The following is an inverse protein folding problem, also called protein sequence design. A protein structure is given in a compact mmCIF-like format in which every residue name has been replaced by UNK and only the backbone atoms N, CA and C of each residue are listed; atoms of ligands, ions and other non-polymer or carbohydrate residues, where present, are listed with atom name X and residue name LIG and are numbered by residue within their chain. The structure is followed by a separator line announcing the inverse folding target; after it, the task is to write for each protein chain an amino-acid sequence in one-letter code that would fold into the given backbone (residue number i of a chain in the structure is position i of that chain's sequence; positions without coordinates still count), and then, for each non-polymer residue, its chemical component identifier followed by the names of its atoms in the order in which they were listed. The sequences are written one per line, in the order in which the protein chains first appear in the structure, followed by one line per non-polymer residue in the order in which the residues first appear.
data_IF_525272022752
#
_entry.id   IF_525272022752
#
_cell.length_a   1.000
_cell.length_b   1.000
_cell.length_c   1.000
_cell.angle_alpha   90.00
_cell.angle_beta   90.00
_cell.angle_gamma   90.00
#
_symmetry.space_group_name_H-M   'P 1'
#
loop_
_entity.id
_entity.type
_entity.pdbx_description
1 polymer ?
#
# COMPACT_ATOMS: atom_id res chain seq x y z
N UNK A 1 -18.05 -1.91 20.88
CA UNK A 1 -17.33 -1.25 21.92
C UNK A 1 -17.22 -0.71 22.62
N UNK A 2 -16.50 -0.69 24.40
CA UNK A 2 -17.22 0.29 25.33
C UNK A 2 -17.09 1.86 25.14
N UNK A 3 -17.67 2.27 25.46
CA UNK A 3 -17.77 4.04 25.27
C UNK A 3 -16.21 4.61 25.79
N UNK A 4 -15.92 4.20 27.26
CA UNK A 4 -14.46 3.99 27.29
C UNK A 4 -13.47 3.73 26.39
N UNK A 5 -13.07 2.92 25.68
CA UNK A 5 -12.68 2.51 24.84
C UNK A 5 -12.37 2.85 23.76
N UNK A 6 -13.65 3.46 22.94
CA UNK A 6 -13.85 4.70 21.69
C UNK A 6 -13.19 5.78 21.95
N UNK A 7 -13.27 6.71 23.79
CA UNK A 7 -12.75 7.73 24.01
C UNK A 7 -11.24 7.77 24.05
N UNK A 8 -10.68 6.31 24.92
CA UNK A 8 -9.16 6.52 24.83
C UNK A 8 -8.84 6.45 23.65
N UNK A 9 -9.23 5.33 22.45
CA UNK A 9 -8.52 5.41 21.26
C UNK A 9 -8.92 6.77 20.33
N UNK A 10 -9.79 7.99 20.42
CA UNK A 10 -10.26 9.19 19.87
C UNK A 10 -8.98 10.27 20.68
N UNK A 11 -8.65 9.83 21.73
CA UNK A 11 -7.56 10.90 22.69
C UNK A 11 -6.15 10.47 22.41
N UNK A 12 -5.86 9.13 21.58
CA UNK A 12 -4.46 8.72 21.14
C UNK A 12 -4.29 9.01 19.49
N UNK A 13 -5.60 9.22 19.46
CA UNK A 13 -5.39 9.73 17.80
C UNK A 13 -5.13 11.42 17.72
N UNK A 14 -5.97 11.91 18.51
CA UNK A 14 -5.61 13.52 18.46
C UNK A 14 -4.40 13.70 19.50
N UNK A 15 -3.69 12.81 19.75
CA UNK A 15 -2.36 12.52 20.66
C UNK A 15 -1.19 12.44 19.20
N UNK A 16 -1.33 12.30 18.16
CA UNK A 16 -0.60 12.36 16.79
C UNK A 16 0.06 13.72 16.30
N UNK A 17 -0.87 14.77 16.57
CA UNK A 17 -0.69 16.23 16.21
C UNK A 17 -1.25 16.66 15.27
N UNK A 18 -1.32 17.78 14.93
CA UNK A 18 -2.34 18.49 13.51
C UNK A 18 -1.28 18.67 12.34
N UNK A 19 -2.36 18.62 11.26
CA UNK A 19 -1.95 19.54 10.17
C UNK A 19 -2.37 20.89 9.72
N UNK A 20 -1.35 21.81 9.48
CA UNK A 20 -1.80 23.10 9.67
C UNK A 20 -1.77 23.84 7.98
N UNK A 21 -3.10 23.36 7.55
CA UNK A 21 -3.12 23.60 6.25
C UNK A 21 -2.60 24.84 5.67
N UNK A 22 -2.21 25.91 6.17
CA UNK A 22 -1.88 27.17 5.63
C UNK A 22 -0.04 26.79 5.61
N UNK A 23 0.29 26.34 6.48
CA UNK A 23 1.66 25.54 6.31
C UNK A 23 2.23 24.60 5.41
N UNK A 24 0.66 23.94 4.67
CA UNK A 24 0.93 22.66 4.32
C UNK A 24 1.94 21.75 4.71
N UNK A 25 1.69 21.40 5.86
CA UNK A 25 2.70 20.85 6.79
C UNK A 25 1.97 19.99 8.24
N UNK A 26 2.10 18.91 8.41
CA UNK A 26 1.86 18.20 9.88
C UNK A 26 2.72 18.70 10.79
N UNK A 27 2.53 18.84 12.21
CA UNK A 27 3.17 19.43 13.48
C UNK A 27 2.76 17.75 14.35
N UNK A 28 3.97 17.12 14.36
CA UNK A 28 3.74 15.73 15.29
C UNK A 28 4.08 16.50 16.76
N UNK A 29 3.22 15.68 17.55
CA UNK A 29 2.98 15.78 19.15
C UNK A 29 4.33 15.06 19.88
N UNK A 30 5.08 16.16 21.01
CA UNK A 30 5.98 15.09 21.71
C UNK A 30 6.17 13.69 21.94
N UNK A 31 5.13 12.75 21.79
CA UNK A 31 4.91 11.86 22.54
C UNK A 31 4.71 10.63 20.48
N UNK A 32 4.66 11.06 19.58
CA UNK A 32 4.05 11.02 18.48
C UNK A 32 4.64 9.37 18.03
N UNK A 33 6.12 8.97 18.45
CA UNK A 33 6.53 7.49 18.75
C UNK A 33 5.88 6.90 19.12
N UNK A 34 5.69 7.15 20.32
CA UNK A 34 4.81 6.14 21.60
C UNK A 34 3.52 6.06 21.25
N UNK A 35 2.87 6.95 20.65
CA UNK A 35 1.22 7.08 19.94
C UNK A 35 1.01 6.32 19.17
N UNK A 36 2.10 5.86 18.12
CA UNK A 36 1.82 5.09 17.09
C UNK A 36 1.97 3.72 17.21
N UNK A 37 2.71 3.72 18.72
CA UNK A 37 3.70 2.00 19.07
C UNK A 37 1.70 2.11 20.08
N UNK A 38 1.12 2.60 20.51
CA UNK A 38 -0.02 2.19 21.58
C UNK A 38 -0.91 2.08 20.51
N UNK A 39 -1.10 2.28 18.86
CA UNK A 39 -2.44 2.24 18.03
C UNK A 39 -1.82 0.66 17.76
N UNK A 40 -0.74 0.22 17.11
CA UNK A 40 -0.46 -0.91 17.14
C UNK A 40 -0.54 -1.77 18.04
N UNK A 41 -0.40 -1.37 19.21
CA UNK A 41 -0.79 -2.41 20.51
C UNK A 41 -2.18 -2.78 20.93
N UNK A 42 -2.99 -1.56 20.04
CA UNK A 42 -4.71 -1.49 20.52
C UNK A 42 -4.95 -2.40 19.19
N UNK A 43 -4.53 -2.48 17.78
CA UNK A 43 -4.58 -3.11 17.08
C UNK A 43 -4.53 -4.84 17.40
N UNK A 44 -3.63 -5.08 17.82
CA UNK A 44 -3.06 -6.59 18.45
C UNK A 44 -3.81 -7.38 19.60
N UNK A 45 -5.01 -6.03 20.19
CA UNK A 45 -5.96 -6.98 20.79
C UNK A 45 -7.21 -6.85 20.22
N UNK A 46 -7.35 -6.23 19.02
CA UNK A 46 -8.68 -6.56 18.76
C UNK A 46 -9.34 -7.56 18.71
N UNK A 47 -10.94 -7.66 19.25
CA UNK A 47 -11.68 -8.19 18.67
C UNK A 47 -12.01 -9.15 17.69
N UNK A 48 -12.86 -10.33 17.93
CA UNK A 48 -13.16 -10.42 16.20
C UNK A 48 -14.45 -9.95 15.64
N UNK A 49 -14.80 -9.29 16.10
CA UNK A 49 -15.80 -8.01 15.10
C UNK A 49 -14.56 -6.89 14.83
N UNK A 50 -13.31 -6.72 14.79
CA UNK A 50 -12.23 -5.95 14.67
C UNK A 50 -12.84 -4.23 14.84
N UNK A 51 -13.82 -4.25 16.48
CA UNK A 51 -13.86 -2.78 16.57
C UNK A 51 -13.35 -1.90 16.44
N UNK A 52 -11.39 -1.85 16.84
CA UNK A 52 -10.52 -0.64 17.09
C UNK A 52 -10.11 -0.48 15.55
N UNK A 53 -10.14 -1.18 14.71
CA UNK A 53 -9.96 -1.10 13.19
C UNK A 53 -11.01 -0.30 13.08
N UNK A 54 -12.21 -0.81 12.59
CA UNK A 54 -13.69 -0.03 12.23
C UNK A 54 -13.87 1.67 12.86
N UNK A 55 -13.47 1.62 14.16
CA UNK A 55 -13.04 3.06 14.63
C UNK A 55 -11.57 3.47 14.25
N UNK A 56 -10.81 3.03 13.97
CA UNK A 56 -9.76 3.79 13.25
C UNK A 56 -10.02 4.74 11.79
N UNK A 57 -10.54 3.52 11.00
CA UNK A 57 -11.05 3.80 10.03
C UNK A 57 -12.09 4.93 9.88
N UNK A 58 -13.12 4.78 11.14
CA UNK A 58 -14.43 6.03 10.66
C UNK A 58 -13.58 7.33 11.30
N UNK A 59 -12.58 7.54 11.88
CA UNK A 59 -11.58 8.30 12.16
C UNK A 59 -10.86 9.05 11.22
N UNK A 60 -10.70 8.31 10.17
CA UNK A 60 -9.85 8.45 8.77
C UNK A 60 -8.22 8.58 9.30
N UNK A 61 -8.14 8.26 10.53
CA UNK A 61 -6.36 8.41 10.86
C UNK A 61 -5.31 8.52 10.38
N UNK A 62 -5.57 7.30 8.81
CA UNK A 62 -4.61 6.83 7.77
C UNK A 62 -4.49 8.45 7.01
N UNK A 63 -5.66 8.90 6.88
CA UNK A 63 -5.55 10.42 6.04
C UNK A 63 -5.09 11.46 6.52
N UNK A 64 -5.65 11.78 8.23
CA UNK A 64 -5.38 12.89 8.65
C UNK A 64 -4.41 12.88 9.34
N UNK A 65 -3.95 12.09 9.48
CA UNK A 65 -2.34 11.66 10.54
C UNK A 65 -0.71 11.17 9.83
N UNK A 66 -1.49 9.90 9.91
CA UNK A 66 -0.49 8.71 9.31
C UNK A 66 0.63 8.95 8.41
N UNK A 67 -0.63 9.40 7.00
CA UNK A 67 0.27 9.79 5.89
C UNK A 67 1.01 11.42 5.71
N UNK A 68 0.72 12.34 6.27
CA UNK A 68 1.13 13.10 6.65
C UNK A 68 2.44 13.41 7.26
N UNK A 69 2.56 12.57 8.41
CA UNK A 69 3.56 12.55 9.35
C UNK A 69 4.08 11.39 8.26
N UNK A 70 4.36 10.37 7.54
CA UNK A 70 4.85 9.95 6.63
C UNK A 70 5.79 11.06 5.79
N UNK A 71 5.06 11.68 4.95
CA UNK A 71 5.60 12.45 4.54
C UNK A 71 6.12 13.57 5.27
N UNK A 72 5.96 13.96 6.53
CA UNK A 72 7.30 15.69 6.91
C UNK A 72 8.11 15.04 7.61
N UNK A 73 7.85 13.37 8.02
CA UNK A 73 9.22 13.33 8.95
C UNK A 73 9.58 11.52 8.89
N UNK A 74 9.70 11.36 7.49
CA UNK A 74 10.06 10.09 7.34
C UNK A 74 11.64 9.73 7.66
N UNK A 75 12.35 11.19 7.51
CA UNK A 75 13.53 10.97 8.15
C UNK A 75 14.06 10.38 9.42
N UNK A 76 13.22 10.36 10.07
CA UNK A 76 13.15 9.92 11.38
C UNK A 76 12.68 8.14 11.43
N UNK A 77 13.95 7.40 11.12
CA UNK A 77 13.67 6.36 11.04
C UNK A 77 12.80 5.20 12.05
N UNK A 78 12.92 5.60 13.42
CA UNK A 78 11.77 4.57 13.88
C UNK A 78 10.82 5.22 14.32
N UNK A 79 10.57 6.63 13.65
CA UNK A 79 8.91 6.28 13.51
C UNK A 79 8.79 6.15 12.20
N UNK A 80 9.34 6.36 11.37
CA UNK A 80 9.07 5.73 9.51
C UNK A 80 8.64 4.30 9.61
N UNK A 81 9.78 3.70 10.79
CA UNK A 81 9.30 1.80 10.63
C UNK A 81 8.12 1.78 11.76
N UNK A 82 7.61 2.71 12.72
CA UNK A 82 6.17 2.11 13.23
C UNK A 82 5.18 2.55 12.79
N UNK A 83 5.42 3.60 11.88
CA UNK A 83 4.29 4.00 11.14
C UNK A 83 3.94 3.35 9.97
N UNK A 84 5.14 2.87 9.15
CA UNK A 84 5.10 1.74 7.96
C UNK A 84 4.24 0.36 8.45
N UNK A 85 4.45 0.23 9.37
CA UNK A 85 3.73 -1.41 10.41
C UNK A 85 2.07 -0.93 10.49
N UNK A 86 2.35 0.34 11.11
CA UNK A 86 0.53 0.86 11.46
C UNK A 86 -0.07 0.71 9.66
N UNK A 87 0.24 1.49 9.09
CA UNK A 87 -0.31 1.63 7.71
C UNK A 87 -0.59 0.50 6.89
N UNK A 88 0.97 -0.72 7.06
CA UNK A 88 0.13 -1.78 6.28
C UNK A 88 -0.53 -2.88 7.41
N UNK A 89 -0.50 -2.79 8.37
CA UNK A 89 -1.78 -3.05 9.62
C UNK A 89 -3.26 -2.57 9.15
N UNK A 90 -3.42 -1.49 8.55
CA UNK A 90 -4.25 -0.64 8.62
C UNK A 90 -4.86 -1.02 6.88
N UNK A 91 -4.19 -1.37 6.39
CA UNK A 91 -4.54 -1.29 4.97
C UNK A 91 -4.63 -2.83 4.59
N UNK A 92 -4.74 -3.43 5.35
CA UNK A 92 -4.60 -5.46 5.54
C UNK A 92 -6.28 -5.91 4.29
N UNK A 93 -6.38 -6.31 3.63
CA UNK A 93 -7.51 -6.78 3.32
C UNK A 93 -8.35 -7.05 4.01
N UNK A 94 -9.81 -6.30 3.89
CA UNK A 94 -10.72 -7.18 4.86
C UNK A 94 -11.15 -8.60 5.38
N UNK A 95 -10.78 -9.03 3.81
CA UNK A 95 -10.92 -10.93 3.64
C UNK A 95 -9.61 -11.59 4.55
N UNK A 96 -8.76 -10.28 4.45
CA UNK A 96 -7.58 -11.62 5.83
C UNK A 96 -8.36 -11.83 6.87
N UNK A 97 -9.33 -10.60 7.26
CA UNK A 97 -9.62 -10.55 8.72
C UNK A 97 -10.52 -11.69 9.28
N UNK A 98 -11.05 -12.08 8.38
CA UNK A 98 -12.37 -13.54 8.29
C UNK A 98 -11.73 -14.70 7.76
N UNK A 99 -10.56 -15.21 7.48
CA UNK A 99 -9.92 -16.48 7.35
C UNK A 99 -10.06 -16.35 5.74
N UNK A 100 -9.87 -15.48 4.88
CA UNK A 100 -9.78 -15.52 3.51
C UNK A 100 -11.84 -16.00 3.32
N UNK A 101 -12.50 -15.94 4.14
CA UNK A 101 -14.00 -15.87 3.34
C UNK A 101 -14.93 -14.94 4.30
N UNK A 102 -15.85 -14.42 3.28
CA UNK A 102 -16.79 -13.29 4.09
C UNK A 102 -17.66 -13.50 4.98
N UNK A 103 -17.70 -13.00 6.24
CA UNK A 103 -18.78 -13.85 7.18
C UNK A 103 -20.41 -13.53 6.59
N UNK A 104 -20.85 -14.72 7.10
CA UNK A 104 -22.31 -14.81 6.91
C UNK A 104 -23.11 -14.42 7.64
N UNK A 105 -22.78 -14.38 9.15
CA UNK A 105 -23.81 -14.00 10.13
C UNK A 105 -24.03 -12.10 9.49
N UNK A 106 -24.94 -11.97 10.24
CA UNK A 106 -25.71 -10.40 9.65
C UNK A 106 -24.90 -9.35 10.59
N UNK A 107 -24.64 -9.60 11.20
CA UNK A 107 -23.52 -8.57 11.79
C UNK A 107 -22.55 -8.66 11.81
N UNK A 108 -21.57 -9.72 12.05
CA UNK A 108 -20.65 -9.61 11.14
C UNK A 108 -20.33 -8.91 9.76
N UNK A 109 -21.07 -9.79 8.71
CA UNK A 109 -21.05 -9.18 7.02
C UNK A 109 -21.17 -7.63 7.08
N UNK A 110 -22.00 -6.96 8.20
CA UNK A 110 -22.07 -5.50 8.38
C UNK A 110 -20.59 -4.95 8.89
N UNK A 111 -19.97 -5.32 9.48
CA UNK A 111 -18.33 -5.13 9.86
C UNK A 111 -17.81 -5.56 8.87
N UNK A 112 -17.52 -6.63 8.38
CA UNK A 112 -16.70 -6.95 7.20
C UNK A 112 -17.44 -5.37 6.42
N UNK A 113 -18.39 -5.29 5.68
CA UNK A 113 -18.92 -4.01 4.95
C UNK A 113 -18.58 -2.96 4.81
N UNK A 114 -18.28 -2.48 6.08
CA UNK A 114 -18.18 -1.46 6.81
C UNK A 114 -15.99 -1.58 6.84
N UNK A 115 -15.75 -2.01 7.04
CA UNK A 115 -13.86 -2.33 7.00
C UNK A 115 -13.88 -2.20 4.94
N UNK A 116 -14.54 -3.01 4.57
CA UNK A 116 -14.65 -2.33 3.07
C UNK A 116 -14.64 -1.11 2.62
N UNK A 117 -15.96 -1.03 2.66
CA UNK A 117 -16.30 0.64 2.39
C UNK A 117 -15.16 1.66 3.01
N UNK A 118 -14.47 1.41 3.88
CA UNK A 118 -13.59 2.67 4.69
C UNK A 118 -12.59 2.37 2.91
N UNK A 119 -12.91 1.95 2.10
CA UNK A 119 -12.00 2.02 1.14
C UNK A 119 -11.04 3.39 1.00
N UNK A 120 -12.02 4.45 1.56
CA UNK A 120 -11.59 5.57 0.78
C UNK A 120 -10.36 5.81 1.34
N UNK A 121 -9.36 4.99 2.15
CA UNK A 121 -7.84 4.90 2.24
C UNK A 121 -7.44 5.17 0.96
N UNK A 122 -7.95 4.03 -0.04
CA UNK A 122 -6.98 3.99 -1.18
C UNK A 122 -7.00 5.70 -2.00
N UNK A 123 -7.91 6.09 -1.83
CA UNK A 123 -7.87 7.70 -2.67
C UNK A 123 -6.91 8.64 -2.07
N UNK A 124 -6.48 8.39 -0.38
CA UNK A 124 -5.58 9.01 0.04
C UNK A 124 -4.12 8.21 -0.25
N UNK A 125 -4.02 7.85 -1.03
CA UNK A 125 -2.86 7.06 -1.88
C UNK A 125 -2.61 7.70 -3.31
N UNK A 126 -3.63 8.05 -4.00
CA UNK A 126 -3.48 8.56 -5.38
C UNK A 126 -2.69 10.28 -4.86
N UNK A 127 -1.94 9.56 -4.11
CA UNK A 127 -0.91 11.18 -3.78
C UNK A 127 0.56 10.80 -3.91
N UNK A 128 0.84 11.15 -4.85
CA UNK A 128 2.63 11.30 -5.76
C UNK A 128 4.07 11.18 -4.34
N UNK A 129 3.72 12.04 -3.40
CA UNK A 129 4.49 12.69 -2.22
C UNK A 129 4.43 11.24 -1.07
N UNK A 130 2.98 10.56 -0.98
CA UNK A 130 3.43 9.35 -0.41
C UNK A 130 4.69 8.36 -0.95
N UNK A 131 4.39 8.13 -2.04
CA UNK A 131 4.69 7.03 -2.72
C UNK A 131 6.46 7.28 -2.88
N UNK A 132 6.89 8.98 -3.38
CA UNK A 132 8.02 9.47 -3.14
C UNK A 132 8.72 9.32 -2.04
N UNK A 133 8.08 9.43 -1.06
CA UNK A 133 9.08 8.76 0.18
C UNK A 133 8.91 7.55 0.12
N UNK A 134 8.07 6.49 -0.04
CA UNK A 134 8.70 5.13 0.29
C UNK A 134 9.68 4.77 -0.82
N UNK A 135 9.50 5.46 -1.73
CA UNK A 135 10.85 4.83 -3.38
C UNK A 135 12.24 5.68 -2.67
N UNK A 136 11.91 6.75 -2.08
CA UNK A 136 13.37 7.26 -1.79
C UNK A 136 13.81 6.07 -0.60
N UNK A 137 12.78 5.90 0.42
CA UNK A 137 13.46 4.68 1.46
C UNK A 137 13.95 3.14 0.66
N UNK A 138 13.20 2.78 -0.30
CA UNK A 138 13.49 1.51 -0.84
C UNK A 138 14.62 1.33 -1.48
N UNK A 139 15.06 2.73 -2.12
CA UNK A 139 16.44 2.80 -3.11
C UNK A 139 17.15 2.65 -2.44
N UNK A 140 17.08 4.00 -1.00
CA UNK A 140 18.55 4.21 -0.22
C UNK A 140 18.94 2.58 0.11
N UNK A 141 17.81 1.98 0.58
CA UNK A 141 18.25 0.44 1.18
C UNK A 141 18.22 -0.49 -0.09
N UNK A 142 18.46 -0.67 -1.35
CA UNK A 142 18.66 -1.67 -2.18
C UNK A 142 20.07 -0.92 -2.74
N UNK A 143 20.46 0.30 -2.69
CA UNK A 143 21.79 0.62 -2.86
C UNK A 143 23.17 -0.36 -2.17
N UNK A 144 22.37 -0.53 -1.20
CA UNK A 144 23.34 -1.38 0.01
C UNK A 144 23.40 -2.91 -0.49
N UNK A 145 24.82 -3.58 -0.35
CA UNK A 145 25.20 -4.78 -1.14
C UNK A 145 24.24 -5.63 -0.08
N UNK A 146 23.39 -6.71 -1.05
CA UNK A 146 22.73 -7.83 -0.55
C UNK A 146 23.55 -8.58 0.85
N UNK A 147 24.68 -8.77 0.68
CA UNK A 147 24.95 -9.39 1.86
C UNK A 147 25.70 -8.30 3.07
N UNK A 148 25.25 -6.79 3.35
CA UNK A 148 25.36 -5.98 4.53
C UNK A 148 24.40 -5.57 4.34
N UNK A 149 23.17 -5.67 3.81
CA UNK A 149 21.66 -5.42 3.91
C UNK A 149 21.31 -5.29 5.18
N UNK A 150 21.48 -6.43 5.91
CA UNK A 150 20.75 -6.85 6.87
C UNK A 150 19.05 -6.94 7.09
N UNK A 151 18.76 -7.82 8.08
CA UNK A 151 16.93 -8.72 8.01
C UNK A 151 16.87 -6.84 8.26
N UNK A 152 16.79 -6.00 9.05
CA UNK A 152 15.73 -4.73 9.42
C UNK A 152 15.59 -4.07 7.57
N UNK A 153 16.52 -3.89 7.30
CA UNK A 153 16.61 -3.76 5.79
C UNK A 153 15.22 -4.41 4.94
N UNK A 154 16.10 -5.65 5.17
CA UNK A 154 15.04 -6.18 3.82
C UNK A 154 13.43 -6.78 4.58
N UNK A 155 13.41 -6.27 5.86
CA UNK A 155 11.83 -5.70 6.36
C UNK A 155 11.61 -4.81 5.79
N UNK A 156 12.11 -3.92 6.04
CA UNK A 156 11.17 -2.16 5.18
C UNK A 156 11.21 -2.68 4.18
N UNK A 157 12.05 -3.50 2.67
CA UNK A 157 11.56 -3.28 1.68
C UNK A 157 10.25 -4.57 1.68
N UNK A 158 9.88 -5.65 2.39
CA UNK A 158 9.15 -6.06 2.43
C UNK A 158 7.43 -5.68 2.67
N UNK A 159 8.20 -4.79 3.71
CA UNK A 159 6.24 -3.96 4.19
C UNK A 159 6.13 -3.11 3.53
N UNK A 160 7.00 -2.11 2.65
CA UNK A 160 6.87 -1.12 1.35
C UNK A 160 5.90 -1.86 0.31
N UNK A 161 6.85 -2.84 -0.19
CA UNK A 161 5.91 -4.30 -1.00
C UNK A 161 4.96 -4.55 -0.91
N UNK A 162 4.53 -5.06 0.53
CA UNK A 162 3.34 -5.28 1.20
C UNK A 162 2.19 -3.73 1.37
N UNK A 163 2.42 -2.60 1.78
CA UNK A 163 2.30 -1.70 1.58
C UNK A 163 0.97 -1.55 0.43
N UNK A 164 2.13 -2.04 -0.96
CA UNK A 164 1.88 -1.62 -2.40
C UNK A 164 0.78 -2.34 -2.63
N UNK A 165 1.12 -3.73 -2.35
CA UNK A 165 -0.17 -4.29 -2.64
C UNK A 165 -1.24 -4.57 -1.91
N UNK A 166 -1.46 -4.49 -0.83
CA UNK A 166 -2.48 -3.98 -0.18
C UNK A 166 -3.28 -2.52 -0.59
N UNK A 167 -2.57 -2.16 -1.04
CA UNK A 167 -3.42 -0.74 -1.46
C UNK A 167 -4.35 -0.88 -3.24
N UNK A 168 -3.46 -2.00 -3.95
CA UNK A 168 -4.23 -2.06 -5.11
C UNK A 168 -5.00 -3.12 -4.76
N UNK A 169 -4.97 -4.04 -3.82
CA UNK A 169 -5.89 -5.03 -3.60
C UNK A 169 -7.59 -4.45 -3.38
N UNK A 170 -7.39 -3.28 -2.71
CA UNK A 170 -8.42 -2.67 -2.20
C UNK A 170 -9.47 -2.18 -3.28
N UNK A 171 -10.97 -2.94 -2.98
CA UNK A 171 -11.69 -3.12 -3.94
C UNK A 171 -12.12 -1.30 -3.91
N UNK A 172 -12.91 -0.81 -5.28
CA UNK A 172 -13.51 0.33 -5.39
C UNK A 172 -14.70 0.33 -6.00
N UNK A 173 -15.43 0.26 -5.26
CA UNK A 173 -16.95 0.46 -6.01
C UNK A 173 -17.30 1.56 -7.07
N UNK A 174 -17.62 1.04 -8.19
CA UNK A 174 -17.40 2.09 -9.36
C UNK A 174 -18.88 2.98 -9.22
N UNK A 175 -20.19 2.79 -8.35
CA UNK A 175 -21.22 3.13 -8.36
C UNK A 175 -20.76 4.35 -7.24
N UNK A 176 -20.04 4.07 -6.79
CA UNK A 176 -19.62 5.23 -5.33
C UNK A 176 -18.94 6.33 -5.92
N UNK A 177 -18.16 6.46 -6.70
CA UNK A 177 -17.23 6.76 -7.33
C UNK A 177 -18.01 7.95 -8.37
N UNK A 178 -18.97 7.68 -8.75
CA UNK A 178 -19.83 8.91 -9.39
C UNK A 178 -18.98 9.13 -10.35
N UNK A 179 -18.00 8.79 -11.40
CA UNK A 179 -17.73 9.32 -12.51
C UNK A 179 -18.29 9.98 -13.71
N UNK A 180 -17.81 10.93 -14.02
CA UNK A 180 -18.31 11.27 -15.68
C UNK A 180 -17.48 9.95 -16.45
N UNK A 181 -17.59 9.69 -17.36
CA UNK A 181 -17.32 8.81 -18.38
C UNK A 181 -15.62 8.66 -18.86
N UNK A 182 -15.26 9.15 -18.65
CA UNK A 182 -13.61 10.18 -18.97
C UNK A 182 -12.45 10.61 -18.18
N UNK A 183 -13.32 10.63 -16.46
CA UNK A 183 -12.22 10.31 -15.59
C UNK A 183 -11.25 9.31 -15.16
N UNK A 184 -10.00 9.43 -15.36
CA UNK A 184 -9.49 8.28 -14.72
C UNK A 184 -9.75 7.58 -13.50
N UNK A 185 -9.11 5.67 -13.48
CA UNK A 185 -10.12 4.98 -12.56
C UNK A 185 -9.01 5.37 -11.26
N UNK A 186 -9.52 5.49 -9.43
CA UNK A 186 -9.02 5.62 -8.42
C UNK A 186 -7.95 4.85 -8.50
N UNK A 187 -7.90 3.62 -8.90
CA UNK A 187 -6.99 2.81 -9.33
C UNK A 187 -6.10 2.88 -10.09
N UNK A 188 -6.24 3.58 -11.28
CA UNK A 188 -5.82 4.82 -12.17
C UNK A 188 -4.60 6.04 -11.50
N UNK A 189 -5.24 6.55 -10.74
CA UNK A 189 -4.76 7.46 -10.63
C UNK A 189 -3.49 6.84 -9.41
N UNK A 190 -3.80 5.66 -8.63
CA UNK A 190 -2.72 5.23 -7.51
C UNK A 190 -1.64 4.95 -8.85
N UNK A 191 -1.77 4.06 -9.43
CA UNK A 191 -0.76 3.93 -11.02
C UNK A 191 -0.21 4.75 -11.38
N UNK A 192 -0.81 5.93 -11.49
CA UNK A 192 -0.14 7.14 -12.02
C UNK A 192 1.05 7.96 -10.74
N UNK A 193 0.14 7.61 -9.59
CA UNK A 193 1.46 8.19 -8.82
C UNK A 193 2.83 7.01 -8.49
N UNK A 194 2.34 6.02 -8.23
CA UNK A 194 3.62 5.07 -7.98
C UNK A 194 4.68 5.11 -9.84
N UNK A 195 3.85 5.45 -10.58
CA UNK A 195 4.72 5.84 -11.82
C UNK A 195 5.67 7.20 -11.75
N UNK A 196 5.01 8.34 -11.12
CA UNK A 196 5.70 9.86 -11.01
C UNK A 196 6.61 9.68 -10.38
N UNK A 197 6.08 9.09 -8.90
CA UNK A 197 7.43 8.46 -8.06
C UNK A 197 8.46 7.74 -8.27
N UNK A 198 8.54 6.88 -9.21
CA UNK A 198 9.41 5.96 -9.41
C UNK A 198 9.38 4.83 -8.96
N UNK A 199 7.98 4.43 -8.29
CA UNK A 199 8.28 3.28 -7.92
C UNK A 199 8.18 1.73 -8.52
N UNK A 200 7.33 2.30 -9.58
CA UNK A 200 7.47 0.97 -10.78
C UNK A 200 8.94 0.83 -10.85
N UNK A 201 9.87 1.35 -11.91
CA UNK A 201 10.90 1.06 -11.95
C UNK A 201 12.00 0.13 -10.94
N UNK A 202 11.36 0.44 -9.69
CA UNK A 202 12.27 -0.27 -8.44
C UNK A 202 11.16 -1.84 -8.85
N UNK A 203 9.90 -1.57 -8.59
CA UNK A 203 8.98 -2.48 -8.65
C UNK A 203 9.63 -3.67 -9.95
N UNK A 204 10.29 -2.60 -11.01
CA UNK A 204 10.64 -3.82 -12.16
C UNK A 204 12.17 -3.90 -11.64
N UNK A 205 13.17 -3.22 -11.27
CA UNK A 205 14.20 -3.84 -11.18
C UNK A 205 14.42 -5.18 -10.34
N UNK A 206 13.27 -5.08 -9.06
CA UNK A 206 13.40 -6.00 -7.87
C UNK A 206 12.88 -7.44 -8.81
N UNK A 207 12.01 -7.16 -9.35
CA UNK A 207 11.58 -8.69 -10.14
C UNK A 207 12.26 -9.27 -11.19
N UNK A 208 13.36 -8.51 -11.92
CA UNK A 208 13.97 -8.82 -12.42
C UNK A 208 15.62 -9.18 -12.32
N UNK A 209 15.81 -8.62 -11.02
CA UNK A 209 17.32 -9.28 -10.53
C UNK A 209 17.02 -10.31 -9.82
N UNK A 210 18.44 -11.36 -9.61
CA UNK A 210 18.08 -12.51 -9.45
C UNK A 210 18.62 -12.64 -7.65
N UNK A 211 19.22 -11.08 -7.28
CA UNK A 211 19.30 -10.84 -5.77
C UNK A 211 18.58 -10.65 -4.96
N UNK A 212 17.20 -10.34 -5.68
CA UNK A 212 16.09 -9.85 -5.03
C UNK A 212 14.97 -10.80 -5.26
N UNK A 213 14.82 -11.94 -5.05
CA UNK A 213 14.45 -13.39 -4.92
C UNK A 213 13.30 -13.24 -3.74
N UNK A 214 13.65 -12.90 -2.94
CA UNK A 214 13.08 -13.38 -1.63
C UNK A 214 11.79 -12.45 -1.79
N UNK A 215 11.85 -11.21 -2.81
CA UNK A 215 10.30 -10.83 -2.79
C UNK A 215 9.44 -10.85 -3.79
N UNK A 216 9.92 -11.81 -5.25
CA UNK A 216 9.22 -12.28 -6.23
C UNK A 216 8.34 -12.41 -6.04
N UNK A 217 7.34 -13.14 -4.69
CA UNK A 217 5.68 -13.04 -5.07
C UNK A 217 5.14 -11.69 -4.32
N UNK A 218 5.47 -10.96 -3.84
CA UNK A 218 5.09 -9.60 -3.32
C UNK A 218 4.74 -8.64 -5.08
N UNK A 219 5.97 -8.95 -5.52
CA UNK A 219 5.77 -8.35 -7.02
C UNK A 219 5.24 -8.77 -8.41
N UNK A 220 5.04 -10.08 -8.17
CA UNK A 220 3.72 -10.78 -8.69
C UNK A 220 2.36 -10.32 -8.40
N UNK A 221 2.13 -10.48 -6.93
CA UNK A 221 0.89 -9.87 -6.84
C UNK A 221 0.64 -8.34 -7.30
N UNK A 222 1.56 -7.43 -6.94
CA UNK A 222 1.42 -6.29 -7.09
C UNK A 222 1.33 -6.24 -8.74
N UNK A 223 1.95 -6.79 -9.77
CA UNK A 223 1.90 -6.65 -11.06
C UNK A 223 0.51 -7.30 -11.54
N UNK A 224 -0.38 -8.48 -10.83
CA UNK A 224 -1.31 -8.85 -11.25
C UNK A 224 -2.38 -7.72 -10.90
N UNK A 225 -2.39 -6.95 -9.35
CA UNK A 225 -3.49 -6.53 -9.07
C UNK A 225 -3.00 -4.94 -9.89
N UNK A 226 -2.12 -4.90 -10.24
CA UNK A 226 -1.73 -3.27 -11.39
C UNK A 226 -2.71 -3.60 -12.70
N UNK A 227 -3.06 -4.98 -13.11
CA UNK A 227 -3.71 -5.23 -14.32
C UNK A 227 -4.60 -5.86 -14.09
N UNK A 228 -5.44 -5.80 -13.17
CA UNK A 228 -7.28 -5.82 -13.04
C UNK A 228 -8.24 -6.09 -13.59
N UNK A 229 -8.04 -4.29 -13.66
CA UNK A 229 -9.03 -3.38 -14.65
C UNK A 229 -8.77 -3.75 -16.27
N UNK A 230 -7.68 -4.38 -16.23
CA UNK A 230 -7.59 -4.20 -18.12
C UNK A 230 -8.24 -5.34 -18.84
N UNK A 231 -8.77 -5.48 -19.77
CA UNK A 231 -8.89 -6.28 -20.73
C UNK A 231 -8.05 -6.67 -21.94
N UNK A 232 -7.46 -7.90 -21.99
CA UNK A 232 -6.44 -8.16 -22.87
C UNK A 232 -6.62 -7.90 -24.31
N UNK A 233 -8.20 -7.23 -24.96
CA UNK A 233 -8.34 -7.07 -25.95
C UNK A 233 -8.21 -5.91 -26.60
N UNK A 234 -8.32 -5.03 -25.68
CA UNK A 234 -8.08 -3.36 -25.40
C UNK A 234 -6.86 -2.90 -26.01
N UNK A 235 -6.22 -3.76 -25.05
CA UNK A 235 -4.53 -3.35 -25.07
C UNK A 235 -3.81 -3.50 -26.56
N UNK A 236 -4.53 -4.26 -27.27
CA UNK A 236 -3.95 -4.01 -28.72
C UNK A 236 -4.39 -3.06 -29.39
N UNK A 237 -5.93 -2.82 -29.22
CA UNK A 237 -6.57 -1.78 -30.60
C UNK A 237 -6.08 -0.17 -29.78
N UNK A 238 -5.51 0.06 -28.50
CA UNK A 238 -5.73 1.26 -28.13
C UNK A 238 -4.02 2.39 -28.34
N UNK A 239 -3.25 1.80 -29.08
CA UNK A 239 -2.28 2.67 -28.90
C UNK A 239 -1.90 3.30 -29.75
N UNK A 240 -3.33 4.23 -29.92
CA UNK A 240 -3.13 5.51 -30.70
C UNK A 240 -4.25 6.36 -30.11
N UNK A 241 -4.67 6.28 -28.10
CA UNK A 241 -5.15 7.80 -27.43
C UNK A 241 -4.04 8.21 -26.88
N UNK A 242 -3.86 9.38 -26.90
CA UNK A 242 -3.00 9.90 -25.94
C UNK A 242 -3.37 10.85 -25.15
N UNK A 243 -3.71 9.94 -24.29
CA UNK A 243 -4.03 9.82 -22.75
C UNK A 243 -2.69 9.07 -21.47
N UNK A 244 -2.51 9.88 -20.79
CA UNK A 244 -1.37 9.56 -19.66
C UNK A 244 -1.20 7.73 -19.12
N UNK A 245 -2.95 7.56 -19.18
CA UNK A 245 -2.86 5.95 -18.97
C UNK A 245 -2.38 5.13 -19.92
N UNK A 246 -2.35 5.44 -21.06
CA UNK A 246 -1.63 4.41 -22.26
C UNK A 246 -0.29 4.23 -22.16
N UNK A 247 0.68 5.20 -21.66
CA UNK A 247 2.36 5.29 -21.64
C UNK A 247 2.08 4.36 -20.11
N UNK A 248 1.84 4.69 -18.99
CA UNK A 248 1.77 4.23 -18.61
C UNK A 248 1.47 2.23 -18.42
N UNK A 249 0.50 1.83 -18.98
CA UNK A 249 0.62 0.40 -19.14
C UNK A 249 1.44 -0.01 -20.27
N UNK A 250 1.72 0.78 -21.05
CA UNK A 250 2.72 0.39 -21.97
C UNK A 250 4.35 -0.14 -21.26
N UNK A 251 4.90 0.71 -19.94
CA UNK A 251 5.82 0.06 -19.20
C UNK A 251 5.33 -0.69 -18.42
N UNK A 252 4.31 -0.94 -17.99
CA UNK A 252 3.79 -2.32 -17.32
C UNK A 252 3.24 -3.49 -17.71
N UNK A 253 3.06 -3.27 -19.08
CA UNK A 253 3.11 -3.77 -20.14
C UNK A 253 4.99 -5.02 -20.33
N UNK A 254 5.73 -3.81 -20.65
CA UNK A 254 6.87 -4.23 -20.50
C UNK A 254 7.54 -4.95 -19.46
N UNK A 255 7.31 -4.27 -18.65
CA UNK A 255 7.58 -5.03 -17.48
C UNK A 255 7.41 -6.34 -17.44
N UNK A 256 6.09 -6.52 -17.30
CA UNK A 256 5.82 -8.06 -17.28
C UNK A 256 5.88 -8.72 -18.28
N UNK A 257 6.51 -8.55 -19.76
CA UNK A 257 7.27 -9.38 -20.76
C UNK A 257 8.61 -9.36 -20.41
N UNK A 258 9.34 -8.53 -19.36
CA UNK A 258 10.66 -8.68 -19.25
C UNK A 258 10.85 -9.88 -17.65
N UNK A 259 9.89 -9.43 -16.95
CA UNK A 259 9.48 -10.72 -15.99
C UNK A 259 9.56 -12.20 -16.43
N UNK A 260 8.49 -12.50 -17.48
CA UNK A 260 8.18 -13.30 -17.84
C UNK A 260 9.78 -14.23 -18.57
N UNK A 261 10.70 -13.09 -19.16
CA UNK A 261 11.48 -13.26 -19.94
C UNK A 261 12.36 -13.76 -18.51
N UNK A 262 12.87 -13.02 -18.08
CA UNK A 262 13.56 -13.61 -16.90
C UNK A 262 13.53 -14.91 -16.04
N UNK A 263 11.99 -15.19 -15.96
CA UNK A 263 11.85 -16.36 -15.08
C UNK A 263 12.05 -17.17 -16.45
N UNK A 264 11.84 -17.34 -17.35
CA UNK A 264 12.09 -18.18 -18.03
C UNK A 264 13.48 -18.62 -18.28
N UNK A 265 14.34 -18.09 -18.14
CA UNK A 265 15.43 -17.99 -18.74
C UNK A 265 16.35 -18.63 -17.24
N UNK A 266 15.63 -18.16 -15.85
CA UNK A 266 16.10 -18.82 -14.89
C UNK A 266 16.09 -20.61 -14.50
N UNK A 267 14.87 -20.71 -15.19
CA UNK A 267 13.88 -22.25 -14.97
C UNK A 267 15.10 -22.82 -16.27
N UNK A 268 15.83 -22.50 -17.23
CA UNK A 268 16.81 -23.27 -18.30
C UNK A 268 17.89 -23.89 -17.61
N UNK A 269 18.97 -23.31 -16.60
CA UNK A 269 20.16 -24.00 -15.94
C UNK A 269 20.06 -24.92 -14.94
N UNK A 270 19.66 -26.18 -15.43
CA UNK A 270 19.84 -27.07 -14.78
C UNK A 270 19.78 -28.56 -15.65
N UNK A 271 20.55 -28.57 -16.62
CA UNK A 271 21.14 -29.34 -17.40
C UNK A 271 22.34 -30.73 -16.22
N UNK A 272 21.61 -31.77 -16.08
CA UNK A 272 21.96 -32.76 -15.58
C UNK A 272 23.40 -33.14 -16.05
N UNK A 273 24.46 -33.09 -15.43
CA UNK A 273 25.61 -33.50 -15.53
C UNK A 273 26.57 -33.76 -14.37
N UNK A 274 26.51 -35.12 -13.33
CA UNK A 274 26.95 -36.15 -14.23
C UNK A 274 26.08 -37.11 -13.51
#
# INVERSE_FOLDING_TARGET
MSSLLSAELAATCNALGYYDAKANKYYADSNTLETVKDLIRYLRKDDENHDIRRHLGVTKVVQTDLLPLLKNYWEETELFDVLLRLLVNLTMPALMLWHEEPPTEKTARNYYLQIEVLGLVKYSFADEAVWAVLSSRISKILEIDYAERGDENSLIIERILILIRNVLYIPVDPDAERRPDNDASIHDQVLWSLHQSGMLDIILYISSSTMEQAYYMHTLEILSFMLREQSATENTVHQQFHNGASILYAHVGDTVVHVERTIRHGTGKRRFTT
#
